data_IF_442962675220
#
_entry.id   IF_442962675220
#
_cell.length_a   1.000
_cell.length_b   1.000
_cell.length_c   1.000
_cell.angle_alpha   90.00
_cell.angle_beta   90.00
_cell.angle_gamma   90.00
#
_symmetry.space_group_name_H-M   'P 1'
#
loop_
_entity.id
_entity.type
_entity.pdbx_description
1 polymer ?
#
# COMPACT_ATOMS: atom_id res chain seq x y z
N UNK A 1 33.98 -17.98 -32.45
CA UNK A 1 32.90 -18.69 -31.96
C UNK A 1 33.04 -18.26 -30.62
N UNK A 2 32.38 -16.99 -30.55
CA UNK A 2 32.43 -15.68 -29.70
C UNK A 2 31.61 -16.31 -28.07
N UNK A 3 32.24 -16.40 -26.62
CA UNK A 3 31.35 -16.83 -25.42
C UNK A 3 30.43 -16.54 -25.24
N UNK A 4 28.99 -16.13 -24.99
CA UNK A 4 27.94 -15.70 -24.06
C UNK A 4 27.97 -14.46 -22.99
N UNK A 5 27.43 -13.32 -23.27
CA UNK A 5 27.75 -12.75 -22.15
C UNK A 5 27.03 -13.44 -20.79
N UNK A 6 27.98 -13.03 -19.67
CA UNK A 6 27.62 -13.12 -18.34
C UNK A 6 25.97 -12.99 -18.03
N UNK A 7 25.01 -14.09 -17.20
CA UNK A 7 23.93 -13.93 -16.78
C UNK A 7 24.28 -12.55 -15.69
N UNK A 8 23.46 -11.72 -16.42
CA UNK A 8 23.50 -10.42 -14.54
C UNK A 8 22.36 -11.21 -13.68
N UNK A 9 22.89 -12.25 -12.74
CA UNK A 9 22.24 -12.50 -11.79
C UNK A 9 23.03 -11.40 -10.59
N UNK A 10 22.09 -10.46 -10.31
CA UNK A 10 22.60 -9.27 -8.85
C UNK A 10 22.34 -10.69 -7.53
N UNK A 11 23.99 -10.99 -7.56
CA UNK A 11 24.13 -11.87 -6.13
C UNK A 11 23.80 -10.65 -4.77
N UNK A 12 22.76 -10.73 -4.67
CA UNK A 12 22.71 -9.57 -3.69
C UNK A 12 23.63 -10.59 -1.96
N UNK A 13 24.14 -10.01 -1.58
CA UNK A 13 25.15 -10.76 0.04
C UNK A 13 24.04 -10.18 1.31
N UNK A 14 23.25 -11.37 1.82
CA UNK A 14 22.36 -10.78 3.23
C UNK A 14 23.09 -10.02 4.12
N UNK A 15 22.20 -9.14 4.74
CA UNK A 15 22.97 -7.99 5.74
C UNK A 15 23.99 -7.06 5.43
N UNK A 16 23.46 -6.68 3.84
CA UNK A 16 25.31 -5.75 3.76
C UNK A 16 24.32 -4.44 3.07
N UNK A 17 24.42 -2.97 2.57
CA UNK A 17 23.93 -2.15 2.52
C UNK A 17 23.37 -2.73 1.08
N UNK A 18 23.82 -2.72 0.25
CA UNK A 18 23.14 -3.78 -1.07
C UNK A 18 21.90 -4.46 -0.84
N UNK A 19 21.52 -4.96 -0.18
CA UNK A 19 20.13 -5.74 0.37
C UNK A 19 19.22 -5.27 -0.13
N UNK A 20 18.27 -5.62 -0.64
CA UNK A 20 16.95 -4.73 -0.94
C UNK A 20 15.80 -4.75 0.56
N UNK A 21 15.87 -5.47 1.41
CA UNK A 21 15.43 -5.51 2.34
C UNK A 21 16.16 -4.16 3.34
N UNK A 22 17.39 -4.57 2.81
CA UNK A 22 18.23 -3.49 4.35
C UNK A 22 17.68 -1.90 3.36
N UNK A 23 17.55 -1.99 2.02
CA UNK A 23 17.59 -0.63 1.84
C UNK A 23 15.94 0.05 1.76
N UNK A 24 14.94 -0.91 1.69
CA UNK A 24 13.68 -0.67 1.39
C UNK A 24 13.65 0.26 3.21
N UNK A 25 14.06 -0.83 4.08
CA UNK A 25 13.82 -0.52 5.62
C UNK A 25 14.74 1.01 5.74
N UNK A 26 15.50 1.16 5.38
CA UNK A 26 16.23 2.59 5.57
C UNK A 26 15.46 3.53 4.76
N UNK A 27 15.20 3.28 3.53
CA UNK A 27 14.14 4.12 2.94
C UNK A 27 12.78 4.43 3.39
N UNK A 28 12.34 3.53 3.96
CA UNK A 28 10.90 4.02 4.78
C UNK A 28 11.05 4.20 6.22
N UNK A 29 12.17 4.29 6.73
CA UNK A 29 12.62 4.60 8.10
C UNK A 29 12.72 6.65 7.53
N UNK A 30 13.33 6.95 6.71
CA UNK A 30 13.60 8.23 5.93
C UNK A 30 12.67 8.86 5.85
N UNK A 31 11.51 8.53 5.10
CA UNK A 31 9.90 8.93 5.00
C UNK A 31 9.49 8.78 6.35
N UNK A 32 9.08 7.88 6.95
CA UNK A 32 8.70 8.15 8.51
C UNK A 32 9.59 8.93 9.05
N UNK A 33 10.95 9.61 9.84
CA UNK A 33 11.45 10.33 10.22
C UNK A 33 10.68 11.69 9.41
N UNK A 34 10.90 12.29 8.25
CA UNK A 34 10.37 13.38 7.59
C UNK A 34 8.96 13.86 8.07
N UNK A 35 8.26 12.84 8.07
CA UNK A 35 6.89 13.02 8.08
C UNK A 35 6.62 13.38 9.58
N UNK A 36 7.82 12.31 10.49
CA UNK A 36 7.26 12.90 12.22
C UNK A 36 8.11 14.22 12.44
N UNK A 37 9.32 14.91 11.64
CA UNK A 37 9.78 15.82 12.08
C UNK A 37 9.02 16.36 11.84
N UNK A 38 8.63 16.47 11.01
CA UNK A 38 7.44 18.09 9.89
C UNK A 38 6.22 18.33 11.09
N UNK A 39 5.61 17.27 11.82
CA UNK A 39 4.30 16.77 12.59
C UNK A 39 4.92 17.94 14.03
N UNK A 40 6.55 17.58 14.19
CA UNK A 40 6.69 17.69 15.47
C UNK A 40 6.87 19.13 15.37
N UNK A 41 8.14 19.89 14.34
CA UNK A 41 7.90 21.00 13.99
C UNK A 41 6.69 21.89 14.11
N UNK A 42 5.61 21.98 13.51
CA UNK A 42 4.82 21.92 13.94
C UNK A 42 3.52 22.03 14.72
N UNK A 43 4.29 21.58 15.79
CA UNK A 43 3.20 21.13 17.24
C UNK A 43 4.31 21.27 17.95
N UNK A 44 5.40 21.89 18.03
CA UNK A 44 6.80 22.04 19.35
C UNK A 44 6.25 23.33 20.59
N UNK A 45 5.43 24.44 19.61
CA UNK A 45 5.05 25.09 20.87
C UNK A 45 4.00 26.12 20.51
N UNK A 46 2.77 26.08 21.47
CA UNK A 46 1.88 26.72 21.36
C UNK A 46 2.19 28.15 20.50
N UNK A 47 1.44 28.34 19.58
CA UNK A 47 1.60 29.31 19.03
C UNK A 47 1.39 30.89 19.30
N UNK A 48 1.83 31.60 19.44
CA UNK A 48 1.28 33.08 19.81
C UNK A 48 0.10 33.38 18.73
N UNK A 49 -0.93 33.92 19.72
CA UNK A 49 -2.02 34.72 19.00
C UNK A 49 -1.97 34.84 17.85
N UNK A 50 -1.44 35.44 16.99
CA UNK A 50 -1.05 36.24 15.65
C UNK A 50 -0.62 34.97 14.71
N UNK A 51 -0.03 34.16 15.01
CA UNK A 51 0.53 32.71 14.46
C UNK A 51 -0.50 31.53 13.84
N UNK A 52 -1.30 31.53 15.06
CA UNK A 52 -2.49 30.30 15.35
C UNK A 52 -3.11 30.43 13.74
N UNK A 53 -3.33 30.95 13.32
CA UNK A 53 -4.18 30.87 11.51
C UNK A 53 -2.89 30.13 10.84
N UNK A 54 -2.40 30.38 10.70
CA UNK A 54 -1.19 29.96 10.19
C UNK A 54 -0.35 29.05 10.36
N UNK A 55 -0.31 28.44 11.76
CA UNK A 55 -0.26 27.32 12.05
C UNK A 55 -1.25 25.99 11.56
N UNK A 56 -2.41 26.87 12.07
CA UNK A 56 -3.72 26.00 11.92
C UNK A 56 -3.88 25.66 10.64
N UNK A 57 -3.22 26.44 9.67
CA UNK A 57 -3.61 25.99 7.95
C UNK A 57 -2.39 25.36 7.63
N UNK A 58 -1.22 25.02 8.15
CA UNK A 58 -0.26 24.32 7.85
C UNK A 58 -0.11 23.03 8.39
N UNK A 59 -0.87 22.62 9.36
CA UNK A 59 -0.81 21.54 9.86
C UNK A 59 -2.31 20.81 9.14
N UNK A 60 -3.45 21.23 8.74
CA UNK A 60 -4.03 20.81 7.88
C UNK A 60 -4.12 20.48 6.39
N UNK A 61 -2.93 21.29 5.99
CA UNK A 61 -2.27 21.31 4.59
C UNK A 61 -1.26 20.01 4.36
N UNK A 62 -0.39 19.95 5.35
CA UNK A 62 0.21 19.31 5.95
C UNK A 62 -0.18 17.52 5.80
N UNK A 63 -1.40 17.33 7.11
CA UNK A 63 -2.02 16.37 7.29
C UNK A 63 -3.16 15.93 5.88
N UNK A 64 -3.54 16.86 5.41
CA UNK A 64 -4.21 16.53 3.81
C UNK A 64 -3.47 15.89 2.84
N UNK A 65 -2.56 16.13 2.87
CA UNK A 65 -1.74 15.93 1.44
C UNK A 65 -0.34 15.11 1.43
N UNK A 66 0.06 15.39 2.40
CA UNK A 66 1.47 14.88 2.38
C UNK A 66 1.05 13.44 3.45
N UNK A 67 0.91 13.62 4.66
CA UNK A 67 0.36 12.35 5.79
C UNK A 67 -0.61 11.54 4.96
N UNK A 68 -1.97 12.27 3.98
CA UNK A 68 -2.79 11.34 3.79
C UNK A 68 -2.75 10.65 2.35
N UNK A 69 -1.03 11.15 1.46
CA UNK A 69 -0.84 10.58 0.16
C UNK A 69 0.32 9.15 0.93
N UNK A 70 0.40 9.70 1.77
CA UNK A 70 1.74 8.57 2.36
C UNK A 70 1.00 7.64 3.02
N UNK A 71 -0.34 7.65 3.44
CA UNK A 71 -1.03 6.66 3.96
C UNK A 71 -1.87 6.24 2.50
N UNK A 72 -2.41 6.53 2.07
CA UNK A 72 -2.67 6.37 0.61
C UNK A 72 -2.15 5.52 -0.42
N UNK A 73 0.00 5.70 -0.20
CA UNK A 73 0.58 5.11 -1.24
C UNK A 73 0.55 3.51 -0.44
N UNK A 74 1.13 4.05 0.85
CA UNK A 74 1.02 2.53 1.34
C UNK A 74 0.37 1.48 1.16
N UNK A 75 -1.02 1.99 1.52
CA UNK A 75 -2.26 1.02 1.40
C UNK A 75 -2.44 0.71 -0.20
N UNK A 76 -1.78 1.27 -1.33
CA UNK A 76 -1.74 0.62 -2.65
C UNK A 76 -0.74 0.37 -3.00
N UNK A 77 0.32 -0.07 -2.13
CA UNK A 77 1.60 -1.06 -2.74
C UNK A 77 1.69 -1.47 -2.14
N UNK A 78 2.39 -1.58 -0.54
CA UNK A 78 2.66 -2.65 0.52
C UNK A 78 1.71 -3.28 1.13
N UNK A 79 0.57 -2.40 1.19
CA UNK A 79 -0.43 -3.21 1.92
C UNK A 79 -1.53 -4.02 0.86
N UNK A 80 -1.34 -3.67 -0.53
CA UNK A 80 -1.98 -4.34 -1.26
C UNK A 80 -1.45 -5.47 -2.00
N UNK A 81 -0.26 -5.59 -1.74
CA UNK A 81 0.47 -6.83 -1.91
C UNK A 81 0.28 -7.59 -0.44
N UNK A 82 0.94 -7.34 0.56
CA UNK A 82 0.97 -8.10 1.27
C UNK A 82 -0.85 -8.42 1.92
N UNK A 83 -1.40 -8.03 1.64
CA UNK A 83 -2.89 -8.56 1.61
C UNK A 83 -3.31 -9.46 1.23
N UNK A 84 -2.42 -10.08 0.34
CA UNK A 84 -2.91 -11.16 -0.77
C UNK A 84 -2.78 -12.94 -0.31
N UNK A 85 -1.48 -12.37 0.75
CA UNK A 85 -1.08 -13.69 1.37
C UNK A 85 -1.56 -13.89 2.68
N UNK A 86 -1.89 -15.09 3.06
CA UNK A 86 -3.05 -15.59 4.27
C UNK A 86 -2.32 -15.08 5.83
N UNK A 87 -0.53 -14.94 5.30
CA UNK A 87 0.30 -15.19 6.58
C UNK A 87 -0.06 -13.57 6.79
N UNK A 88 0.24 -12.59 6.06
CA UNK A 88 -0.28 -11.19 6.07
C UNK A 88 -1.39 -10.70 6.26
N UNK A 89 -2.08 -11.15 6.08
CA UNK A 89 -3.62 -10.97 6.08
C UNK A 89 -3.98 -10.16 7.47
N UNK A 90 -4.06 -10.57 7.88
CA UNK A 90 -4.61 -10.02 9.23
C UNK A 90 -3.99 -8.81 9.95
N UNK A 91 -2.09 -9.12 9.72
CA UNK A 91 -1.44 -7.54 10.04
C UNK A 91 -1.88 -6.69 9.23
N UNK A 92 -2.14 -6.68 7.50
CA UNK A 92 -2.72 -5.83 7.21
C UNK A 92 -3.99 -5.29 7.68
N UNK A 93 -4.88 -5.77 7.71
CA UNK A 93 -6.18 -5.82 8.21
C UNK A 93 -5.85 -4.73 9.46
N UNK A 94 -5.59 -4.92 10.17
CA UNK A 94 -4.78 -4.04 11.59
C UNK A 94 -4.12 -2.36 11.18
N UNK A 95 -3.45 -2.83 10.59
CA UNK A 95 -2.61 -1.38 9.61
C UNK A 95 -3.61 -0.28 8.75
N UNK A 96 -4.59 -1.13 8.22
CA UNK A 96 -5.51 -0.59 7.81
C UNK A 96 -6.87 0.38 8.26
N UNK A 97 -6.97 -0.62 9.62
CA UNK A 97 -7.45 -0.19 10.68
C UNK A 97 -7.00 1.12 11.86
N UNK A 98 -6.04 0.97 11.85
CA UNK A 98 -5.23 2.19 12.60
C UNK A 98 -5.07 3.27 11.63
N UNK A 99 -5.05 3.48 10.01
CA UNK A 99 -4.98 4.04 9.05
C UNK A 99 -5.87 5.03 8.85
N UNK A 100 -7.21 4.03 9.05
CA UNK A 100 -8.81 4.65 9.01
C UNK A 100 -8.78 5.49 9.99
N UNK A 101 -8.28 5.37 11.98
CA UNK A 101 -8.69 6.28 12.55
C UNK A 101 -7.19 7.74 12.39
N UNK A 102 -6.09 7.37 11.62
CA UNK A 102 -5.26 8.47 11.26
C UNK A 102 -6.26 8.92 10.61
N UNK A 103 -6.76 8.54 9.50
CA UNK A 103 -7.66 9.88 8.74
C UNK A 103 -9.28 10.47 8.98
N UNK A 104 -9.16 9.99 10.17
CA UNK A 104 -10.64 10.28 11.16
C UNK A 104 -9.93 11.90 11.65
N UNK A 105 -8.74 11.53 11.92
CA UNK A 105 -7.78 12.54 13.21
C UNK A 105 -7.52 13.86 11.86
N UNK A 106 -7.24 13.34 10.96
CA UNK A 106 -6.58 14.48 9.51
C UNK A 106 -7.81 14.83 9.12
N UNK A 107 -8.84 13.95 9.30
CA UNK A 107 -10.31 15.35 8.98
C UNK A 107 -10.77 16.44 10.24
N UNK A 108 -10.35 15.74 11.12
CA UNK A 108 -10.87 16.67 12.66
C UNK A 108 -9.47 17.75 12.40
N UNK A 109 -7.83 17.53 12.22
CA UNK A 109 -7.00 18.64 11.99
C UNK A 109 -7.73 19.73 10.90
N UNK A 110 -8.09 19.13 10.01
CA UNK A 110 -8.97 20.23 8.66
C UNK A 110 -9.98 20.66 8.87
N UNK A 111 -10.18 20.40 10.28
CA UNK A 111 -12.10 21.17 10.22
C UNK A 111 -11.42 21.95 11.79
N UNK A 112 -10.54 22.20 12.17
CA UNK A 112 -10.45 22.58 13.47
C UNK A 112 -10.26 23.99 13.68
N UNK A 113 -11.44 25.19 14.00
CA UNK A 113 -11.62 26.06 14.45
C UNK A 113 -10.44 27.27 14.57
N UNK A 114 -9.49 26.39 15.45
CA UNK A 114 -8.41 26.88 15.79
C UNK A 114 -7.19 26.29 16.19
N UNK A 115 -5.71 26.73 16.69
CA UNK A 115 -4.86 26.52 16.09
C UNK A 115 -4.52 25.24 17.57
N UNK A 116 -4.77 25.78 19.01
CA UNK A 116 -4.72 24.99 20.07
C UNK A 116 -5.96 23.07 19.40
N UNK A 117 -6.65 23.74 19.50
CA UNK A 117 -7.70 22.34 18.65
C UNK A 117 -6.94 21.84 17.49
N UNK A 118 -5.95 22.01 16.48
CA UNK A 118 -5.49 21.79 15.66
C UNK A 118 -4.21 21.08 16.19
N UNK A 119 -3.79 21.54 16.59
CA UNK A 119 -2.00 21.05 17.56
C UNK A 119 -2.74 19.99 19.05
N UNK A 120 -3.66 19.76 19.15
CA UNK A 120 -3.70 18.81 20.17
C UNK A 120 -4.25 17.61 19.26
N UNK A 121 -5.39 17.62 18.14
CA UNK A 121 -5.35 16.95 17.11
C UNK A 121 -4.02 15.95 16.50
N UNK A 122 -3.21 17.51 16.89
CA UNK A 122 -2.04 17.10 15.31
C UNK A 122 -0.83 15.35 16.40
N UNK A 123 -0.89 16.33 17.67
CA UNK A 123 -0.06 15.67 18.70
C UNK A 123 -0.87 14.02 19.17
N UNK A 124 -2.11 13.65 18.60
CA UNK A 124 -2.97 12.59 18.75
C UNK A 124 -2.32 11.67 17.55
N UNK A 125 -2.07 12.55 16.42
CA UNK A 125 -1.94 11.68 15.10
C UNK A 125 -0.24 11.37 15.29
N UNK A 126 0.62 12.14 16.05
CA UNK A 126 1.82 11.85 15.99
C UNK A 126 1.99 10.55 17.26
N UNK A 127 1.14 10.41 17.98
CA UNK A 127 1.26 9.31 18.89
C UNK A 127 0.85 8.29 18.04
N UNK A 128 -0.22 8.38 17.41
CA UNK A 128 -0.62 7.20 16.95
C UNK A 128 0.09 6.71 15.35
N UNK A 129 0.73 7.31 15.00
CA UNK A 129 2.37 7.25 14.24
C UNK A 129 3.06 6.62 14.36
N UNK A 130 3.43 6.78 15.45
CA UNK A 130 4.68 6.01 16.21
C UNK A 130 4.73 4.94 15.93
N UNK A 131 3.82 3.73 16.80
CA UNK A 131 3.37 2.44 16.94
C UNK A 131 3.30 2.20 15.41
N UNK A 132 1.99 2.99 14.73
CA UNK A 132 2.17 2.15 13.41
C UNK A 132 3.31 2.16 12.02
N UNK A 133 3.87 3.03 12.30
CA UNK A 133 5.66 3.24 11.38
C UNK A 133 6.60 2.05 11.96
N UNK A 134 6.37 1.90 13.40
CA UNK A 134 7.36 0.74 13.63
C UNK A 134 6.89 -0.79 13.07
N UNK A 135 5.53 -0.96 13.37
CA UNK A 135 4.97 -1.65 12.52
C UNK A 135 5.06 -1.98 11.19
N UNK A 136 5.30 -0.93 10.15
CA UNK A 136 5.37 -1.12 8.88
C UNK A 136 6.78 -1.72 8.53
N UNK A 137 7.42 -0.91 9.53
CA UNK A 137 9.21 -1.05 9.38
C UNK A 137 9.82 -2.69 9.81
N UNK A 138 9.10 -3.07 10.89
CA UNK A 138 10.06 -3.88 11.76
C UNK A 138 8.92 -5.11 11.65
N UNK A 139 7.78 -5.39 11.23
CA UNK A 139 6.81 -6.89 10.80
C UNK A 139 6.52 -6.59 9.44
N UNK A 140 6.04 -5.49 8.55
CA UNK A 140 5.44 -5.40 7.19
C UNK A 140 6.91 -5.93 6.62
N UNK A 141 7.85 -5.07 6.54
CA UNK A 141 8.45 -5.10 5.43
C UNK A 141 9.69 -6.55 5.46
N UNK A 142 9.77 -7.47 6.86
CA UNK A 142 10.28 -8.69 6.65
C UNK A 142 9.31 -9.40 5.94
N UNK A 143 8.28 -9.62 6.51
CA UNK A 143 7.12 -10.72 6.37
C UNK A 143 7.08 -10.18 4.51
N UNK A 144 6.89 -8.78 3.95
CA UNK A 144 6.95 -8.77 2.80
C UNK A 144 8.19 -9.55 1.97
N UNK A 145 9.59 -9.69 2.17
CA UNK A 145 10.41 -10.52 1.93
C UNK A 145 10.34 -11.89 1.81
N UNK A 146 9.34 -12.67 2.31
CA UNK A 146 9.72 -13.24 2.81
C UNK A 146 8.01 -14.27 1.93
N UNK A 147 7.34 -12.74 1.03
CA UNK A 147 6.32 -13.85 0.27
C UNK A 147 6.61 -13.88 -0.84
N UNK A 148 5.96 -15.37 -1.35
CA UNK A 148 6.38 -15.55 -2.47
C UNK A 148 5.49 -14.15 -4.03
N UNK A 149 6.67 -13.72 -4.74
CA UNK A 149 6.26 -12.68 -5.88
C UNK A 149 5.98 -11.10 -5.18
N UNK A 150 6.55 -11.37 -4.01
CA UNK A 150 6.91 -9.78 -3.33
C UNK A 150 7.96 -9.28 -3.89
N UNK A 151 8.00 -8.43 -4.79
CA UNK A 151 9.54 -7.40 -5.57
C UNK A 151 9.64 -6.25 -4.74
N UNK A 152 10.06 -6.45 -4.10
CA UNK A 152 10.64 -5.46 -2.77
C UNK A 152 11.07 -3.90 -3.15
N UNK A 153 12.39 -4.06 -4.22
CA UNK A 153 12.45 -3.00 -4.93
C UNK A 153 11.53 -2.11 -5.96
N UNK A 154 10.68 -3.44 -6.57
CA UNK A 154 9.33 -2.76 -7.90
C UNK A 154 9.05 -2.04 -6.99
N UNK A 155 7.95 -2.87 -5.25
CA UNK A 155 7.02 -2.23 -4.73
C UNK A 155 7.26 -0.37 -4.03
N UNK A 156 8.92 -0.59 -3.73
CA UNK A 156 9.43 0.49 -2.97
C UNK A 156 9.47 1.71 -4.15
N UNK A 157 10.01 1.99 -5.28
CA UNK A 157 10.03 2.32 -6.44
C UNK A 157 8.39 2.79 -6.88
N UNK A 158 7.15 1.49 -6.34
CA UNK A 158 5.88 2.13 -6.43
C UNK A 158 5.33 3.15 -5.81
N UNK A 159 6.02 2.75 -4.35
CA UNK A 159 5.83 3.66 -3.44
C UNK A 159 6.08 5.25 -3.85
N UNK A 160 7.49 5.89 -3.82
CA UNK A 160 8.02 6.65 -4.22
C UNK A 160 7.04 7.14 -5.30
N UNK A 161 7.01 6.76 -6.46
CA UNK A 161 6.00 7.20 -7.54
C UNK A 161 4.96 7.60 -7.44
N UNK A 162 4.12 6.78 -5.88
CA UNK A 162 2.62 7.97 -5.63
C UNK A 162 2.83 8.40 -4.65
N UNK A 163 4.05 8.42 -3.99
CA UNK A 163 4.53 9.59 -2.92
C UNK A 163 4.63 11.48 -3.91
N UNK A 164 5.67 11.02 -4.96
CA UNK A 164 5.70 12.26 -5.81
C UNK A 164 4.68 12.83 -6.75
N UNK A 165 3.34 12.18 -6.25
CA UNK A 165 2.07 12.33 -6.93
C UNK A 165 1.93 11.62 -7.91
N UNK A 166 2.78 11.09 -8.53
CA UNK A 166 2.23 9.91 -9.74
C UNK A 166 1.18 9.13 -9.84
N UNK A 167 0.82 8.80 -11.27
CA UNK A 167 0.12 7.36 -11.01
C UNK A 167 0.65 5.82 -11.46
N UNK A 168 0.53 4.77 -10.97
CA UNK A 168 0.88 3.95 -11.45
C UNK A 168 0.38 3.08 -12.38
N UNK A 169 0.70 2.55 -13.78
CA UNK A 169 0.15 2.34 -14.71
C UNK A 169 -0.24 1.07 -14.85
N UNK A 170 -0.59 0.49 -14.33
CA UNK A 170 -1.17 -1.12 -14.40
C UNK A 170 -1.78 -1.79 -15.65
N UNK A 171 -1.36 -2.42 -15.70
CA UNK A 171 -2.53 -3.38 -16.79
C UNK A 171 -3.58 -3.74 -16.92
N UNK A 172 -4.46 -3.42 -17.22
CA UNK A 172 -6.25 -3.98 -17.35
C UNK A 172 -5.88 -5.75 -17.46
N UNK A 173 -5.07 -6.14 -18.18
CA UNK A 173 -5.08 -7.18 -18.02
C UNK A 173 -4.24 -8.48 -17.94
N UNK A 174 -4.35 -8.81 -16.21
CA UNK A 174 -3.44 -10.04 -16.12
C UNK A 174 -3.39 -11.81 -16.33
N UNK A 175 -2.66 -11.66 -17.58
CA UNK A 175 -2.76 -13.22 -17.72
C UNK A 175 -1.26 -14.13 -16.87
N UNK A 176 -2.05 -15.41 -16.43
CA UNK A 176 -1.45 -15.95 -16.06
C UNK A 176 -0.92 -17.15 -16.28
N UNK A 177 -0.72 -17.48 -17.34
CA UNK A 177 -0.95 -18.73 -18.35
C UNK A 177 0.55 -19.33 -18.35
N UNK A 178 1.19 -18.18 -18.70
CA UNK A 178 2.53 -18.07 -17.93
C UNK A 178 3.50 -18.31 -16.87
N UNK A 179 2.40 -17.77 -16.28
CA UNK A 179 2.82 -17.83 -14.65
C UNK A 179 3.06 -19.24 -13.71
N UNK A 180 4.00 -19.31 -12.99
CA UNK A 180 4.08 -20.35 -12.11
C UNK A 180 2.84 -21.01 -11.45
N UNK A 181 2.20 -21.89 -11.05
CA UNK A 181 0.84 -21.62 -10.49
C UNK A 181 1.03 -21.71 -9.04
N UNK A 182 2.34 -21.61 -8.26
CA UNK A 182 2.49 -21.19 -6.90
C UNK A 182 2.40 -19.56 -6.44
N UNK A 183 2.58 -19.22 -8.06
CA UNK A 183 2.64 -17.00 -7.94
C UNK A 183 1.48 -16.79 -8.68
N UNK A 184 0.84 -17.45 -8.86
CA UNK A 184 -0.50 -16.98 -9.53
C UNK A 184 -1.41 -16.32 -8.69
N UNK A 185 -2.03 -16.94 -7.59
CA UNK A 185 -3.03 -16.51 -7.00
C UNK A 185 -2.41 -14.92 -6.18
N UNK A 186 -1.04 -15.11 -5.75
CA UNK A 186 -0.45 -13.82 -5.40
C UNK A 186 -0.56 -12.80 -6.16
N UNK A 187 -0.26 -12.89 -6.64
CA UNK A 187 -0.03 -11.79 -8.38
C UNK A 187 -1.71 -11.00 -8.48
N UNK A 188 -2.81 -11.82 -8.83
CA UNK A 188 -4.09 -11.62 -8.84
C UNK A 188 -4.82 -11.09 -7.45
N UNK A 189 -4.35 -11.50 -6.60
CA UNK A 189 -5.19 -11.03 -5.50
C UNK A 189 -4.24 -9.93 -5.41
N UNK A 190 -3.15 -10.12 -5.18
CA UNK A 190 -1.99 -8.16 -5.34
C UNK A 190 -2.80 -7.14 -5.97
N UNK A 191 -3.13 -7.42 -7.40
CA UNK A 191 -3.80 -6.87 -8.26
C UNK A 191 -5.51 -6.78 -7.90
N UNK A 192 -6.21 -7.69 -7.56
CA UNK A 192 -7.02 -6.98 -6.95
C UNK A 192 -7.27 -6.65 -5.74
N UNK A 193 -6.01 -6.14 -5.05
CA UNK A 193 -6.07 -5.15 -3.51
C UNK A 193 -5.64 -3.66 -3.87
N UNK A 194 -5.14 -3.82 -5.09
CA UNK A 194 -4.90 -1.89 -5.86
C UNK A 194 -6.20 -1.92 -6.38
N UNK A 195 -6.99 -2.33 -6.37
CA UNK A 195 -8.05 -1.67 -7.02
C UNK A 195 -8.88 -0.51 -6.51
N UNK A 196 -9.35 0.55 -6.71
CA UNK A 196 -10.02 1.50 -5.70
C UNK A 196 -11.70 0.61 -6.31
N UNK A 197 -12.72 1.44 -5.19
CA UNK A 197 -14.09 0.85 -5.51
C UNK A 197 -14.30 0.91 -7.20
N UNK A 198 -15.52 0.09 -7.95
CA UNK A 198 -15.46 0.25 -9.42
C UNK A 198 -14.75 0.10 -10.15
N UNK A 199 -13.34 -0.17 -9.80
CA UNK A 199 -12.44 -0.71 -10.90
C UNK A 199 -12.17 -2.30 -10.92
N UNK A 200 -11.65 -2.62 -12.06
CA UNK A 200 -11.84 -4.06 -12.35
C UNK A 200 -10.09 -4.28 -13.19
N UNK A 201 -9.86 -5.35 -13.77
CA UNK A 201 -9.34 -6.15 -14.56
C UNK A 201 -9.55 -7.01 -15.04
N UNK A 202 -8.98 -7.88 -16.13
CA UNK A 202 -9.39 -9.14 -16.99
C UNK A 202 -8.22 -9.91 -16.61
N UNK A 203 -8.52 -11.13 -15.56
CA UNK A 203 -7.69 -12.57 -15.26
C UNK A 203 -8.13 -13.40 -16.77
N UNK A 204 -6.44 -13.67 -17.37
CA UNK A 204 -6.49 -14.45 -18.50
C UNK A 204 -6.11 -15.86 -17.81
N UNK A 205 -6.44 -17.26 -17.71
CA UNK A 205 -6.53 -18.51 -17.58
C UNK A 205 -6.32 -19.58 -18.18
N UNK A 206 -6.25 -20.49 -18.83
CA UNK A 206 -5.58 -21.90 -19.27
C UNK A 206 -7.18 -22.80 -18.69
N UNK A 207 -7.45 -22.54 -17.78
CA UNK A 207 -8.27 -23.70 -17.10
C UNK A 207 -9.75 -22.92 -16.52
N UNK A 208 -11.09 -23.10 -16.48
CA UNK A 208 -11.89 -22.46 -15.14
C UNK A 208 -11.18 -21.63 -13.31
N UNK A 209 -11.58 -20.96 -12.93
CA UNK A 209 -10.45 -20.53 -11.87
C UNK A 209 -11.44 -21.18 -10.81
N UNK A 210 -12.37 -21.96 -10.57
CA UNK A 210 -13.01 -22.53 -9.40
C UNK A 210 -12.39 -22.14 -8.44
N UNK A 211 -11.00 -22.79 -8.26
CA UNK A 211 -10.35 -22.46 -6.74
C UNK A 211 -9.99 -21.42 -6.30
N UNK A 212 -9.82 -20.46 -7.15
CA UNK A 212 -9.68 -18.87 -7.05
C UNK A 212 -11.10 -18.28 -6.39
N UNK A 213 -12.00 -18.53 -7.28
CA UNK A 213 -13.34 -17.68 -7.16
C UNK A 213 -13.71 -18.25 -5.68
N UNK A 214 -13.54 -19.88 -5.48
CA UNK A 214 -13.75 -19.81 -3.81
C UNK A 214 -12.72 -19.04 -2.65
N UNK A 215 -11.76 -19.04 -3.06
CA UNK A 215 -10.65 -18.28 -2.20
C UNK A 215 -11.26 -16.58 -2.20
N UNK A 216 -11.88 -16.19 -3.49
CA UNK A 216 -12.16 -14.70 -3.37
C UNK A 216 -13.58 -14.93 -2.44
N UNK A 217 -14.60 -15.44 -2.64
CA UNK A 217 -15.84 -15.80 -1.65
C UNK A 217 -14.91 -15.94 -0.27
N UNK A 218 -14.23 -16.47 0.01
CA UNK A 218 -14.27 -16.83 1.46
C UNK A 218 -13.26 -15.74 2.47
N UNK A 219 -12.61 -14.69 0.99
CA UNK A 219 -11.35 -13.97 1.57
C UNK A 219 -12.04 -12.11 1.65
N UNK A 220 -12.72 -12.22 0.95
CA UNK A 220 -13.22 -11.04 0.53
C UNK A 220 -14.72 -11.13 0.32
N UNK A 221 -15.65 -11.18 0.92
CA UNK A 221 -17.43 -11.34 1.42
C UNK A 221 -17.93 -10.12 0.45
N UNK A 222 -18.53 -10.16 -0.45
CA UNK A 222 -19.40 -9.06 -0.59
C UNK A 222 -18.71 -8.15 -1.29
N UNK A 223 -17.69 -8.16 -1.93
CA UNK A 223 -16.62 -7.09 -1.57
C UNK A 223 -15.91 -6.85 -3.17
N UNK A 224 -16.18 -8.26 -3.65
CA UNK A 224 -15.87 -8.18 -5.34
C UNK A 224 -16.75 -8.13 -6.68
N UNK A 225 -16.53 -8.41 -7.48
CA UNK A 225 -17.46 -8.64 -8.40
C UNK A 225 -16.58 -10.07 -9.28
N UNK A 226 -17.19 -11.17 -10.32
CA UNK A 226 -16.67 -11.96 -10.62
C UNK A 226 -17.36 -12.36 -12.18
N UNK A 227 -17.46 -11.66 -13.07
CA UNK A 227 -17.69 -11.81 -14.30
C UNK A 227 -17.35 -12.57 -15.41
N UNK A 228 -17.61 -14.23 -16.00
CA UNK A 228 -17.46 -14.58 -17.25
C UNK A 228 -17.27 -13.93 -18.22
N UNK A 229 -16.03 -13.65 -19.02
CA UNK A 229 -16.16 -12.96 -20.25
C UNK A 229 -16.04 -14.11 -21.64
N UNK A 230 -15.12 -14.50 -21.24
CA UNK A 230 -15.02 -15.77 -22.36
C UNK A 230 -15.04 -16.73 -21.20
N UNK A 231 -16.01 -18.22 -21.36
CA UNK A 231 -15.88 -19.36 -20.86
C UNK A 231 -15.70 -21.14 -21.80
N UNK A 232 -14.02 -20.69 -21.90
CA UNK A 232 -13.44 -22.11 -22.57
C UNK A 232 -13.98 -22.57 -23.80
N UNK A 233 -13.23 -23.96 -24.13
CA UNK A 233 -12.35 -24.60 -23.88
C UNK A 233 -11.12 -24.10 -23.93
N UNK A 234 -10.74 -23.06 -24.70
CA UNK A 234 -9.43 -22.35 -25.52
C UNK A 234 -8.75 -21.84 -24.59
N UNK A 235 -9.55 -20.86 -24.06
CA UNK A 235 -9.82 -19.67 -23.46
C UNK A 235 -10.23 -19.31 -21.87
N UNK A 236 -10.17 -19.09 -20.58
CA UNK A 236 -10.91 -18.28 -19.78
C UNK A 236 -10.61 -16.89 -19.37
N UNK A 237 -11.42 -15.84 -19.35
CA UNK A 237 -11.65 -14.42 -19.61
C UNK A 237 -12.47 -14.68 -18.25
N UNK A 238 -12.14 -14.02 -16.85
CA UNK A 238 -13.01 -13.31 -16.20
C UNK A 238 -13.04 -11.79 -15.80
N UNK A 239 -13.38 -11.02 -15.86
CA UNK A 239 -13.15 -9.92 -15.03
C UNK A 239 -13.74 -9.66 -13.79
N UNK A 240 -12.82 -9.29 -12.89
CA UNK A 240 -12.77 -9.22 -11.69
C UNK A 240 -12.77 -8.18 -11.10
N UNK A 241 -13.52 -7.39 -10.19
CA UNK A 241 -13.78 -6.19 -10.18
C UNK A 241 -14.05 -5.70 -8.74
N UNK A 242 -13.84 -4.64 -7.77
CA UNK A 242 -14.27 -4.50 -6.32
C UNK A 242 -15.66 -3.56 -6.69
N UNK A 243 -16.62 -4.10 -5.82
CA UNK A 243 -17.50 -3.55 -5.63
C UNK A 243 -17.75 -2.13 -5.64
N UNK A 244 -18.21 -1.16 -6.05
CA UNK A 244 -18.21 0.31 -5.56
C UNK A 244 -18.68 0.42 -4.30
N UNK A 245 -18.25 1.42 -3.67
CA UNK A 245 -18.40 1.76 -2.41
C UNK A 245 -20.01 2.62 -2.47
N UNK A 246 -20.94 1.99 -1.25
CA UNK A 246 -22.20 2.17 -1.36
C UNK A 246 -22.36 4.05 -1.04
N UNK A 247 -22.70 4.44 -1.65
CA UNK A 247 -22.76 6.56 -1.76
C UNK A 247 -23.41 7.03 0.07
#
# INVERSE_FOLDING_TARGET
MTPPPPDTHDVYIESTETDPAVQARSALHQIHQRLRCRLVTLTEVDPPAEAGETVRAALASFCTDDLRRYLSACDRTLYATASGAAETRLLVRALRTTAAVLDQYIVQVSKADDAATATATARAIEATLRPHFAVERTVLLPALVSLPGADLPTLMSDLDTLLDGGVLTETPVVDVREIPHGRRHPRIFTRFARLTPGESFTLINNHDPKPLHREFEATHPGAYTWEYVESGPDRWQIRIGRVPGRP
#
